data_IF_287577785898
#
_entry.id   IF_287577785898
#
_cell.length_a   1.000
_cell.length_b   1.000
_cell.length_c   1.000
_cell.angle_alpha   90.00
_cell.angle_beta   90.00
_cell.angle_gamma   90.00
#
_symmetry.space_group_name_H-M   'P 1'
#
loop_
_entity.id
_entity.type
_entity.pdbx_description
1 polymer ?
#
# COMPACT_ATOMS: atom_id res chain seq x y z
N UNK A 1 -59.27 16.06 23.57
CA UNK A 1 -59.27 16.74 22.03
C UNK A 1 -58.33 16.43 21.27
N UNK A 2 -58.39 15.04 20.70
CA UNK A 2 -58.80 15.11 19.07
C UNK A 2 -57.50 14.52 18.25
N UNK A 3 -57.46 13.36 18.07
CA UNK A 3 -56.68 12.58 17.03
C UNK A 3 -56.90 13.59 15.85
N UNK A 4 -56.14 13.02 14.83
CA UNK A 4 -56.05 13.20 13.23
C UNK A 4 -55.25 11.87 12.33
N UNK A 5 -55.38 11.27 12.34
CA UNK A 5 -55.66 9.85 10.87
C UNK A 5 -56.22 10.08 10.39
N UNK A 6 -56.06 10.25 8.86
CA UNK A 6 -56.91 10.31 7.96
C UNK A 6 -55.48 9.94 6.52
N UNK A 7 -54.94 8.90 6.34
CA UNK A 7 -55.57 8.07 4.98
C UNK A 7 -56.00 8.35 3.90
N UNK A 8 -55.37 7.60 2.24
CA UNK A 8 -56.08 8.09 1.52
C UNK A 8 -55.07 7.46 0.35
N UNK A 9 -54.80 6.09 -0.62
CA UNK A 9 -56.09 5.82 -1.23
C UNK A 9 -55.62 6.63 -2.67
N UNK A 10 -55.48 6.37 -3.77
CA UNK A 10 -55.07 5.02 -4.52
C UNK A 10 -54.65 5.34 -6.10
N UNK A 11 -53.65 4.61 -6.51
CA UNK A 11 -53.71 4.13 -7.65
C UNK A 11 -54.89 3.92 -8.66
N UNK A 12 -53.56 4.08 -10.01
CA UNK A 12 -53.96 3.99 -11.11
C UNK A 12 -52.18 4.53 -12.16
N UNK A 13 -51.90 3.62 -12.94
CA UNK A 13 -52.01 2.36 -14.00
C UNK A 13 -51.52 3.22 -15.44
N UNK A 14 -50.58 3.13 -16.23
CA UNK A 14 -50.51 2.63 -17.08
C UNK A 14 -50.45 3.17 -18.96
N UNK A 15 -49.60 3.52 -19.47
CA UNK A 15 -48.70 3.59 -21.08
C UNK A 15 -50.30 3.51 -21.90
N UNK A 16 -49.73 4.09 -23.35
CA UNK A 16 -48.52 3.82 -24.09
C UNK A 16 -48.33 5.09 -25.44
N UNK A 17 -47.44 5.27 -25.97
CA UNK A 17 -47.55 5.34 -27.60
C UNK A 17 -47.08 6.52 -27.76
N UNK A 18 -46.39 6.70 -29.12
CA UNK A 18 -46.18 5.98 -30.44
C UNK A 18 -45.83 6.74 -31.52
N UNK A 19 -45.36 5.95 -32.71
CA UNK A 19 -44.62 6.60 -34.16
C UNK A 19 -43.47 7.80 -34.44
N UNK A 20 -42.55 7.27 -35.62
CA UNK A 20 -42.25 6.66 -36.29
C UNK A 20 -41.03 7.05 -37.20
N UNK A 21 -40.25 6.70 -38.08
CA UNK A 21 -40.52 5.57 -39.07
C UNK A 21 -38.93 5.29 -39.67
N UNK A 22 -39.09 4.31 -40.54
CA UNK A 22 -37.58 3.98 -40.81
C UNK A 22 -37.59 4.31 -42.74
N UNK A 23 -36.82 3.77 -43.06
CA UNK A 23 -36.30 2.57 -43.64
C UNK A 23 -34.26 2.62 -44.25
N UNK A 24 -34.20 1.29 -43.88
CA UNK A 24 -32.74 0.62 -45.08
C UNK A 24 -31.67 1.18 -45.53
N UNK A 25 -30.89 0.87 -45.74
CA UNK A 25 -29.48 0.77 -46.42
C UNK A 25 -28.57 -0.47 -46.08
N UNK A 26 -28.37 -0.78 -47.05
CA UNK A 26 -27.80 -1.95 -46.78
C UNK A 26 -26.01 -1.86 -47.29
N UNK A 27 -25.13 -1.63 -46.20
CA UNK A 27 -23.84 -1.95 -46.62
C UNK A 27 -22.93 -3.58 -45.98
N UNK A 28 -22.63 -4.53 -47.11
CA UNK A 28 -21.45 -5.54 -46.98
C UNK A 28 -20.42 -4.52 -47.29
N UNK A 29 -19.47 -5.14 -45.94
CA UNK A 29 -18.25 -4.72 -45.89
C UNK A 29 -17.17 -4.85 -44.90
N UNK A 30 -16.24 -5.95 -45.06
CA UNK A 30 -14.87 -6.30 -44.19
C UNK A 30 -14.55 -6.80 -43.00
N UNK A 31 -14.09 -7.78 -42.86
CA UNK A 31 -13.47 -8.14 -41.63
C UNK A 31 -12.17 -7.08 -41.55
N UNK A 32 -11.78 -6.80 -40.02
CA UNK A 32 -10.57 -7.29 -39.88
C UNK A 32 -10.56 -8.18 -38.79
N UNK A 33 -9.83 -8.95 -38.82
CA UNK A 33 -8.48 -9.89 -38.23
C UNK A 33 -8.58 -9.70 -37.01
N UNK A 34 -9.30 -10.55 -36.31
CA UNK A 34 -8.92 -11.00 -34.99
C UNK A 34 -7.50 -11.12 -34.58
N UNK A 35 -6.97 -10.04 -34.84
CA UNK A 35 -5.58 -10.48 -33.90
C UNK A 35 -5.66 -9.69 -32.51
N UNK A 36 -6.47 -10.57 -31.52
CA UNK A 36 -6.47 -10.76 -30.46
C UNK A 36 -5.52 -10.69 -29.58
N UNK A 37 -4.69 -9.47 -30.10
CA UNK A 37 -3.35 -8.93 -29.25
C UNK A 37 -3.51 -9.32 -27.49
N UNK A 38 -3.06 -10.42 -27.07
CA UNK A 38 -2.93 -10.80 -25.80
C UNK A 38 -1.94 -9.56 -24.91
N UNK A 39 -3.06 -8.54 -24.89
CA UNK A 39 -2.83 -7.51 -23.91
C UNK A 39 -2.56 -7.90 -22.87
N UNK A 40 -1.18 -8.47 -22.11
CA UNK A 40 -0.66 -8.53 -21.04
C UNK A 40 -1.57 -7.71 -20.38
N UNK A 41 -2.10 -7.51 -19.09
CA UNK A 41 -2.13 -6.28 -18.17
C UNK A 41 -0.69 -5.71 -17.78
N UNK A 42 -0.48 -4.72 -18.73
CA UNK A 42 0.39 -3.65 -18.14
C UNK A 42 0.15 -3.82 -16.32
N UNK A 43 0.65 -4.40 -15.51
CA UNK A 43 1.25 -4.17 -13.65
C UNK A 43 1.36 -2.68 -14.18
N UNK A 44 0.23 -1.60 -14.35
CA UNK A 44 0.86 -0.44 -13.65
C UNK A 44 1.45 -0.08 -12.21
N UNK A 45 2.38 0.73 -12.12
CA UNK A 45 2.74 0.86 -10.84
C UNK A 45 1.86 1.26 -10.07
N UNK A 46 1.32 1.19 -9.11
CA UNK A 46 0.43 1.32 -7.80
C UNK A 46 0.16 2.12 -6.96
N UNK A 47 -0.58 2.25 -6.67
CA UNK A 47 -0.56 3.54 -5.89
C UNK A 47 0.12 3.49 -4.50
N UNK A 48 1.20 4.21 -4.66
CA UNK A 48 2.00 4.40 -3.15
C UNK A 48 0.96 4.10 -1.89
N UNK A 49 1.07 3.72 -1.18
CA UNK A 49 0.95 3.19 0.46
C UNK A 49 2.38 3.14 1.68
N UNK A 50 1.59 3.75 2.18
CA UNK A 50 2.73 3.77 3.41
C UNK A 50 2.38 2.75 4.33
N UNK A 51 3.71 2.41 5.24
CA UNK A 51 4.03 1.18 6.06
C UNK A 51 2.69 1.10 6.97
N UNK A 52 2.36 1.92 7.48
CA UNK A 52 1.04 1.61 8.30
C UNK A 52 -0.24 1.14 7.81
N UNK A 53 -0.71 1.83 6.33
CA UNK A 53 -1.64 1.40 5.39
C UNK A 53 -1.35 -0.22 5.30
N UNK A 54 -0.03 -1.02 4.74
CA UNK A 54 0.06 -1.64 3.83
C UNK A 54 0.10 -2.89 5.49
N UNK A 55 0.49 -2.83 6.23
CA UNK A 55 0.20 -3.30 7.42
C UNK A 55 -0.86 -3.46 8.02
N UNK A 56 -2.27 -2.37 8.02
CA UNK A 56 -3.36 -2.83 7.81
C UNK A 56 -4.16 -3.76 7.15
N UNK A 57 -3.96 -3.29 5.71
CA UNK A 57 -4.47 -3.89 4.69
C UNK A 57 -4.42 -4.88 4.03
N UNK A 58 -3.09 -5.56 4.38
CA UNK A 58 -2.59 -7.18 4.17
C UNK A 58 -2.09 -7.80 5.67
N UNK A 59 -1.37 -7.35 6.57
CA UNK A 59 -0.97 -7.96 7.43
C UNK A 59 -2.24 -8.18 8.69
N UNK A 60 -3.40 -7.51 8.95
CA UNK A 60 -4.89 -7.54 9.34
C UNK A 60 -4.25 -6.49 10.54
N UNK A 61 -3.71 -5.87 10.89
CA UNK A 61 -2.97 -4.75 11.97
C UNK A 61 -4.93 -3.86 11.69
N UNK A 62 -4.73 -3.55 13.00
CA UNK A 62 -5.82 -2.28 13.36
C UNK A 62 -5.37 -0.98 13.80
N UNK A 63 -5.61 0.12 13.57
CA UNK A 63 -5.11 1.30 14.15
C UNK A 63 -4.99 0.93 15.74
N UNK A 64 -5.73 0.17 16.58
CA UNK A 64 -4.64 0.16 18.25
C UNK A 64 -3.78 -1.04 18.07
N UNK A 65 -2.85 -1.47 17.18
CA UNK A 65 -1.79 -1.92 16.97
C UNK A 65 -0.31 -1.00 16.77
N UNK A 66 -0.82 0.44 16.66
CA UNK A 66 -0.16 1.46 16.21
C UNK A 66 -0.46 2.20 17.47
N UNK A 67 1.34 3.60 17.91
CA UNK A 67 0.72 4.25 19.17
C UNK A 67 0.31 5.78 17.79
N UNK A 68 -0.63 6.39 18.61
CA UNK A 68 -1.22 7.76 18.21
C UNK A 68 -0.53 8.84 18.89
N UNK A 69 0.39 8.86 20.19
CA UNK A 69 0.96 9.64 20.79
C UNK A 69 2.16 9.88 20.35
N UNK A 70 2.30 11.32 19.47
CA UNK A 70 3.21 11.75 18.85
C UNK A 70 3.28 13.05 18.01
N UNK A 71 3.90 13.63 17.24
CA UNK A 71 3.77 14.54 16.86
C UNK A 71 3.49 14.14 14.93
N UNK A 72 4.04 12.79 14.46
CA UNK A 72 3.55 12.23 13.28
C UNK A 72 3.12 10.77 13.65
N UNK A 73 1.91 10.48 13.84
CA UNK A 73 1.54 9.42 14.14
C UNK A 73 0.70 8.60 12.76
N UNK A 74 0.90 7.00 12.05
CA UNK A 74 1.06 6.15 13.56
C UNK A 74 2.09 5.46 13.81
N UNK A 75 2.65 5.63 14.53
CA UNK A 75 4.41 4.52 15.59
C UNK A 75 3.90 3.31 15.69
N UNK A 76 4.78 2.51 15.11
CA UNK A 76 5.00 0.88 15.71
C UNK A 76 6.16 0.78 16.16
N UNK A 77 7.00 -0.49 16.76
CA UNK A 77 7.69 -0.89 17.43
C UNK A 77 8.38 -2.18 16.39
N UNK A 78 9.81 -1.35 16.48
CA UNK A 78 11.07 -2.72 15.69
C UNK A 78 11.22 -3.87 17.22
N UNK A 79 10.88 -4.69 16.69
CA UNK A 79 11.54 -6.00 17.26
C UNK A 79 12.54 -7.25 16.22
N UNK A 80 12.25 -8.48 17.02
CA UNK A 80 12.20 -9.77 16.17
C UNK A 80 11.53 -10.79 16.50
N UNK A 81 11.72 -11.76 15.74
CA UNK A 81 10.13 -12.99 15.26
C UNK A 81 11.35 -13.79 15.23
N UNK A 82 10.82 -15.00 15.71
CA UNK A 82 11.37 -16.77 15.30
C UNK A 82 10.92 -16.93 14.36
N UNK A 83 11.71 -16.81 12.97
CA UNK A 83 11.01 -17.70 12.17
C UNK A 83 10.51 -19.14 11.89
N UNK A 84 9.77 -19.58 11.31
CA UNK A 84 9.25 -20.66 10.93
C UNK A 84 9.97 -22.35 11.59
N UNK A 85 11.16 -22.12 10.77
CA UNK A 85 12.46 -23.01 11.11
C UNK A 85 13.06 -23.02 12.73
N UNK A 86 12.42 -21.79 13.73
CA UNK A 86 13.41 -21.89 14.84
C UNK A 86 14.17 -22.03 14.90
N UNK A 87 14.97 -21.81 13.92
CA UNK A 87 16.68 -21.66 14.26
C UNK A 87 17.20 -19.89 13.76
N UNK A 88 16.08 -19.61 12.96
CA UNK A 88 16.79 -18.00 12.81
C UNK A 88 15.89 -17.60 13.13
N UNK A 89 16.34 -15.88 13.68
CA UNK A 89 15.98 -15.07 14.55
C UNK A 89 15.77 -13.74 13.13
N UNK A 90 15.06 -12.97 13.09
CA UNK A 90 14.81 -11.87 11.98
C UNK A 90 13.84 -10.64 12.76
N UNK A 91 14.30 -9.22 12.11
CA UNK A 91 13.81 -7.93 12.50
C UNK A 91 12.25 -8.29 11.79
N UNK A 92 11.37 -7.81 12.80
CA UNK A 92 9.95 -7.79 12.80
C UNK A 92 9.34 -6.28 12.85
N UNK A 93 7.98 -6.10 12.30
CA UNK A 93 7.67 -4.97 13.11
C UNK A 93 6.44 -5.75 13.98
N UNK A 94 6.51 -4.60 15.11
CA UNK A 94 5.64 -5.44 16.05
C UNK A 94 4.79 -4.35 16.62
N UNK A 95 3.38 -4.93 17.45
CA UNK A 95 2.37 -3.71 17.79
C UNK A 95 3.05 -2.95 19.06
N UNK A 96 2.78 -2.07 18.88
CA UNK A 96 3.40 -0.90 19.77
C UNK A 96 2.28 -1.38 21.63
N UNK A 97 0.85 -1.37 21.26
CA UNK A 97 0.45 -2.31 22.12
C UNK A 97 0.82 -3.62 22.72
N UNK A 98 1.05 -4.11 23.54
CA UNK A 98 0.94 -5.53 23.65
C UNK A 98 0.03 -6.31 24.75
N UNK A 99 -1.13 -5.60 24.67
CA UNK A 99 -2.71 -6.68 24.51
C UNK A 99 -2.69 -7.77 23.90
N UNK A 100 -2.79 -8.57 24.88
CA UNK A 100 -2.58 -10.39 24.81
C UNK A 100 -3.80 -10.69 23.54
N UNK A 101 -4.89 -9.77 23.19
CA UNK A 101 -6.03 -9.46 22.56
C UNK A 101 -5.81 -9.46 20.85
N UNK A 102 -4.94 -8.77 20.72
CA UNK A 102 -4.64 -8.29 19.25
C UNK A 102 -3.53 -10.22 18.80
N UNK A 103 -4.68 -10.03 17.80
CA UNK A 103 -4.36 -11.82 17.25
C UNK A 103 -2.86 -11.82 16.22
N UNK A 104 -1.89 -10.95 15.90
CA UNK A 104 -1.20 -10.76 14.95
C UNK A 104 0.29 -9.57 15.88
N UNK A 105 0.67 -9.69 16.75
CA UNK A 105 1.14 -8.59 17.37
C UNK A 105 2.99 -8.65 16.96
N UNK A 106 3.03 -9.89 15.96
CA UNK A 106 4.34 -9.29 15.05
C UNK A 106 4.29 -9.61 13.59
N UNK A 107 4.87 -8.74 12.65
CA UNK A 107 4.88 -9.39 11.07
C UNK A 107 6.21 -9.22 10.75
N UNK A 108 6.86 -10.51 10.21
CA UNK A 108 7.79 -10.10 9.44
C UNK A 108 8.56 -9.14 8.98
N UNK A 109 9.48 -8.55 8.79
CA UNK A 109 9.56 -7.80 8.23
C UNK A 109 10.28 -7.95 6.38
N UNK A 110 10.73 -8.92 6.62
CA UNK A 110 11.70 -10.00 5.26
C UNK A 110 10.06 -10.14 4.61
N UNK A 111 9.09 -10.85 5.16
CA UNK A 111 7.85 -11.27 4.32
C UNK A 111 6.86 -10.57 3.76
N UNK A 112 7.07 -8.94 4.53
CA UNK A 112 6.46 -7.94 4.43
C UNK A 112 6.65 -7.25 3.52
N UNK A 113 7.93 -7.09 3.54
CA UNK A 113 8.85 -5.80 2.78
C UNK A 113 8.73 -6.29 0.99
N UNK A 114 8.89 -7.90 1.08
CA UNK A 114 9.46 -8.64 -0.29
C UNK A 114 8.25 -8.56 -1.17
N UNK A 115 6.98 -8.20 -0.76
CA UNK A 115 5.85 -7.85 -1.72
C UNK A 115 5.77 -6.32 -2.50
N UNK A 116 6.69 -5.70 -2.13
CA UNK A 116 7.39 -4.17 -2.53
C UNK A 116 8.49 -4.53 -3.45
N UNK A 117 8.64 -3.98 -4.66
CA UNK A 117 9.84 -3.44 -4.97
C UNK A 117 10.48 -2.14 -4.71
N UNK A 118 9.75 -1.25 -3.96
CA UNK A 118 10.42 0.13 -3.71
C UNK A 118 10.02 0.81 -2.34
N UNK A 119 10.87 1.25 -2.19
CA UNK A 119 10.62 2.13 -0.63
C UNK A 119 10.67 3.55 -1.06
N UNK A 120 10.17 4.45 -0.53
CA UNK A 120 10.69 6.10 -0.39
C UNK A 120 10.40 6.23 1.09
N UNK A 121 11.50 6.96 1.55
CA UNK A 121 11.59 7.78 2.88
C UNK A 121 11.38 9.27 3.10
N UNK A 122 10.62 9.71 4.36
CA UNK A 122 10.60 11.31 4.00
C UNK A 122 11.20 11.35 5.47
N UNK A 123 12.30 12.38 5.34
CA UNK A 123 12.92 13.45 6.31
C UNK A 123 12.48 13.08 7.61
N UNK A 124 11.30 13.43 8.08
CA UNK A 124 11.13 13.35 8.86
C UNK A 124 11.37 12.01 10.01
N UNK A 125 10.88 10.74 9.20
CA UNK A 125 11.45 9.52 9.86
C UNK A 125 12.89 9.60 10.80
N UNK A 126 14.22 10.36 9.80
CA UNK A 126 15.41 10.57 10.79
C UNK A 126 15.01 12.00 11.72
N UNK A 127 14.40 12.63 11.51
CA UNK A 127 14.46 13.68 12.77
C UNK A 127 13.77 13.53 13.99
N UNK A 128 12.53 12.86 13.67
CA UNK A 128 12.56 12.09 14.85
C UNK A 128 13.14 11.00 15.79
N UNK A 129 13.72 9.61 14.49
CA UNK A 129 14.44 9.15 15.58
C UNK A 129 16.02 9.76 16.07
N UNK A 130 16.73 10.41 15.18
CA UNK A 130 17.81 10.47 15.17
C UNK A 130 18.31 12.24 16.03
N UNK A 131 17.54 12.82 15.65
CA UNK A 131 17.59 14.39 15.95
C UNK A 131 17.09 15.24 15.05
N UNK A 132 17.02 16.61 15.49
CA UNK A 132 16.72 17.82 14.10
C UNK A 132 18.05 17.76 13.40
N UNK A 133 17.77 17.78 11.73
CA UNK A 133 18.94 18.02 11.34
C UNK A 133 19.54 16.80 10.72
N UNK A 134 19.05 15.88 10.67
CA UNK A 134 19.43 14.52 10.48
C UNK A 134 18.60 14.07 8.93
N UNK A 135 17.62 14.75 8.72
CA UNK A 135 16.49 14.60 7.71
C UNK A 135 17.38 15.37 6.48
N UNK A 136 18.75 15.30 6.04
CA UNK A 136 19.42 16.36 5.07
C UNK A 136 19.69 15.06 3.36
N UNK A 137 19.44 15.55 3.00
CA UNK A 137 20.35 14.87 1.98
C UNK A 137 22.18 14.25 1.63
N UNK A 138 22.73 14.60 2.82
CA UNK A 138 23.86 14.36 3.22
C UNK A 138 23.49 12.80 3.80
N UNK A 139 22.81 12.52 4.63
CA UNK A 139 22.54 11.61 5.60
C UNK A 139 21.77 10.44 4.74
N UNK A 140 20.90 11.22 3.72
CA UNK A 140 20.31 9.43 3.14
C UNK A 140 19.12 10.19 2.18
N UNK A 141 19.40 9.62 0.67
CA UNK A 141 18.04 9.71 -0.45
C UNK A 141 16.80 10.01 -0.16
N UNK A 142 16.52 10.86 0.52
CA UNK A 142 14.99 11.34 1.44
C UNK A 142 14.16 11.73 -0.26
N UNK A 143 12.69 11.33 0.00
CA UNK A 143 11.71 11.94 -1.02
C UNK A 143 12.13 10.75 -2.55
N UNK A 144 13.41 10.26 -2.24
CA UNK A 144 14.03 9.43 -3.93
C UNK A 144 12.80 7.49 -3.47
N UNK A 145 12.86 6.90 -4.64
CA UNK A 145 11.95 5.77 -4.64
C UNK A 145 13.22 4.56 -4.64
N UNK A 146 13.73 4.04 -3.76
CA UNK A 146 14.59 3.19 -3.76
C UNK A 146 14.37 1.54 -3.60
N UNK A 147 14.83 1.24 -4.44
CA UNK A 147 14.87 -0.33 -4.54
C UNK A 147 15.09 -0.91 -3.41
N UNK A 148 13.95 -2.28 -3.06
CA UNK A 148 14.74 -3.04 -1.54
C UNK A 148 15.03 -4.20 -2.39
N UNK A 149 16.73 -4.52 -1.42
CA UNK A 149 17.70 -5.28 -2.15
C UNK A 149 17.48 -6.35 -0.62
N UNK A 150 17.52 -6.15 0.29
CA UNK A 150 17.88 -6.70 1.29
C UNK A 150 17.13 -6.33 3.24
N UNK A 151 16.68 -7.54 3.77
CA UNK A 151 16.47 -6.89 4.75
C UNK A 151 17.03 -7.72 6.09
N UNK A 152 17.60 -6.81 6.86
CA UNK A 152 18.97 -7.23 8.22
C UNK A 152 18.47 -6.60 9.40
N UNK A 153 19.55 -6.89 10.29
CA UNK A 153 19.78 -6.39 11.67
C UNK A 153 20.12 -5.06 11.97
N UNK A 154 21.44 -5.63 11.00
CA UNK A 154 21.48 -4.03 10.38
C UNK A 154 21.22 -2.73 9.67
N UNK A 155 20.00 -3.16 8.79
CA UNK A 155 19.07 -1.88 8.57
C UNK A 155 18.80 -3.12 7.45
N UNK A 156 18.13 -2.12 6.27
CA UNK A 156 17.48 -2.21 4.99
C UNK A 156 18.77 -1.88 3.93
N UNK A 157 19.41 -3.30 3.39
CA UNK A 157 19.89 -2.59 2.07
C UNK A 157 19.05 -1.82 1.14
N UNK A 158 19.05 -0.76 0.50
CA UNK A 158 18.28 0.08 -0.51
C UNK A 158 19.40 0.29 -1.52
N UNK A 159 18.40 0.32 -2.71
CA UNK A 159 19.32 0.54 -3.94
C UNK A 159 18.87 2.22 -4.43
N UNK A 160 19.76 3.24 -4.69
CA UNK A 160 19.39 4.38 -5.31
C UNK A 160 20.57 4.12 -6.91
N UNK A 161 19.67 4.37 -8.34
CA UNK A 161 19.97 4.88 -9.40
C UNK A 161 21.40 5.99 -9.60
N UNK A 162 21.11 6.52 -8.47
CA UNK A 162 22.11 8.16 -8.71
C UNK A 162 23.52 8.05 -7.67
N UNK A 163 23.06 6.88 -6.62
CA UNK A 163 23.57 7.37 -5.48
C UNK A 163 24.66 5.79 -5.15
N UNK A 164 23.85 4.58 -5.76
CA UNK A 164 23.87 3.45 -4.96
C UNK A 164 23.75 2.31 -4.18
N UNK A 165 24.42 2.02 -3.57
CA UNK A 165 23.89 1.27 -2.34
C UNK A 165 23.62 2.12 -0.98
N UNK A 166 22.33 1.92 -0.36
CA UNK A 166 22.21 2.49 0.84
C UNK A 166 21.86 1.92 2.11
N UNK A 167 21.94 2.16 3.17
CA UNK A 167 21.46 1.44 4.03
C UNK A 167 20.33 2.17 5.09
N UNK A 168 19.56 1.98 5.47
CA UNK A 168 18.15 2.45 6.16
C UNK A 168 18.30 1.64 7.28
N UNK A 169 18.48 2.74 8.65
CA UNK A 169 18.45 1.82 10.11
C UNK A 169 17.36 1.27 10.23
N UNK A 170 16.94 0.44 10.97
CA UNK A 170 15.44 0.13 11.10
C UNK A 170 14.25 0.71 11.69
N UNK A 171 15.60 1.90 13.05
CA UNK A 171 14.56 3.03 13.91
C UNK A 171 13.72 3.63 13.39
N UNK A 172 14.15 4.11 12.00
CA UNK A 172 13.90 5.05 11.42
C UNK A 172 12.29 4.44 10.21
N UNK A 173 11.92 3.31 10.79
CA UNK A 173 10.70 2.50 10.37
C UNK A 173 9.41 2.85 10.94
N UNK A 174 9.97 2.70 12.60
CA UNK A 174 9.44 2.97 14.03
C UNK A 174 8.08 4.35 13.50
N UNK A 175 8.25 5.40 12.12
CA UNK A 175 7.80 6.23 11.75
C UNK A 175 6.71 6.18 11.05
N UNK A 176 5.73 5.05 10.98
CA UNK A 176 4.91 4.35 10.09
C UNK A 176 4.46 5.05 8.67
N UNK A 177 4.18 5.99 9.33
CA UNK A 177 3.52 7.53 8.46
C UNK A 177 4.62 7.83 7.36
N UNK A 178 5.86 7.76 7.63
CA UNK A 178 6.77 8.40 7.16
C UNK A 178 7.85 7.55 5.46
N UNK A 179 6.83 6.29 5.65
CA UNK A 179 7.74 5.15 5.27
C UNK A 179 6.62 4.70 3.76
N UNK A 180 7.03 4.65 2.25
CA UNK A 180 6.14 4.59 1.58
C UNK A 180 6.63 3.65 0.96
N UNK A 181 5.88 2.29 0.67
CA UNK A 181 5.53 1.24 -0.28
C UNK A 181 4.81 1.54 -1.50
N UNK A 182 5.56 0.75 -2.86
CA UNK A 182 5.23 0.30 -3.73
C UNK A 182 5.36 -0.31 -4.69
N UNK A 183 4.79 -1.04 -5.90
CA UNK A 183 5.12 -1.87 -6.39
C UNK A 183 5.54 -1.50 -8.01
N UNK A 184 6.75 -1.64 -8.41
CA UNK A 184 7.50 -0.84 -9.56
C UNK A 184 6.65 -1.68 -10.56
N UNK A 185 6.77 -1.12 -11.96
CA UNK A 185 6.12 -1.05 -13.05
C UNK A 185 7.57 -2.41 -13.46
N UNK A 186 7.73 -3.76 -14.11
CA UNK A 186 8.71 -4.77 -13.62
C UNK A 186 9.30 -4.17 -14.90
N UNK A 187 10.44 -3.63 -15.38
CA UNK A 187 10.93 -2.85 -16.62
C UNK A 187 11.45 -3.99 -17.28
N UNK A 188 10.95 -4.12 -18.64
CA UNK A 188 10.99 -5.17 -19.65
C UNK A 188 12.47 -6.24 -19.38
N UNK A 189 13.51 -5.77 -19.01
CA UNK A 189 15.11 -6.26 -18.93
C UNK A 189 14.69 -7.05 -18.10
N UNK A 190 14.01 -7.61 -16.83
CA UNK A 190 14.28 -8.34 -15.98
C UNK A 190 13.39 -9.09 -16.07
N UNK A 191 12.19 -9.30 -17.15
CA UNK A 191 11.28 -10.52 -17.31
C UNK A 191 12.13 -11.69 -18.73
N UNK A 192 13.62 -11.43 -18.74
CA UNK A 192 14.53 -12.31 -19.75
C UNK A 192 15.61 -12.79 -18.93
#
# INVERSE_FOLDING_TARGET
>A
MMASRETGHDVAEHQPGSHGFGPDILVTGSLPDAATGDVVPRMAASEPVTLAESLMSEEGWSPLNFDETGPNPPYLRIGGKLSMTLTEYEPCFSSYSRDRILFRSKVSMAEHLRKYDQMMIDPLAFEECFGPGEGTDATFPFGAWLTIRKVGFSGIELWDKGRGDVVLPLEALSIASAIWLRHAETPRWMLT
#
